data_IF_457706126271
#
_entry.id   IF_457706126271
#
_cell.length_a   1.000
_cell.length_b   1.000
_cell.length_c   1.000
_cell.angle_alpha   90.00
_cell.angle_beta   90.00
_cell.angle_gamma   90.00
#
_symmetry.space_group_name_H-M   'P 1'
#
loop_
_entity.id
_entity.type
_entity.pdbx_description
1 polymer ?
#
# COMPACT_ATOMS: atom_id res chain seq x y z
N UNK A 1 -27.60 -4.85 15.77
CA UNK A 1 -26.04 -5.25 17.33
C UNK A 1 -25.10 -5.68 16.28
N UNK A 2 -23.94 -4.16 16.29
CA UNK A 2 -22.66 -4.31 15.89
C UNK A 2 -21.90 -5.92 15.51
N UNK A 3 -21.81 -6.09 16.81
CA UNK A 3 -20.88 -7.65 17.36
C UNK A 3 -21.50 -8.81 16.02
N UNK A 4 -23.05 -9.33 16.05
CA UNK A 4 -23.72 -10.23 15.49
C UNK A 4 -23.60 -10.19 14.12
N UNK A 5 -23.41 -8.86 13.63
CA UNK A 5 -23.52 -8.75 12.23
C UNK A 5 -22.04 -8.70 11.45
N UNK A 6 -20.63 -8.45 12.32
CA UNK A 6 -19.32 -8.25 11.98
C UNK A 6 -18.91 -9.45 12.08
N UNK A 7 -19.01 -10.45 13.44
CA UNK A 7 -18.35 -11.68 13.97
C UNK A 7 -18.68 -12.97 13.73
N UNK A 8 -20.07 -12.92 14.22
CA UNK A 8 -20.97 -13.56 14.05
C UNK A 8 -21.54 -14.27 12.51
N UNK A 9 -21.66 -13.32 12.04
CA UNK A 9 -22.58 -13.40 10.33
C UNK A 9 -21.48 -12.84 9.24
N UNK A 10 -20.32 -12.50 9.40
CA UNK A 10 -19.25 -11.55 8.18
C UNK A 10 -18.31 -12.52 8.37
N UNK A 11 -17.56 -12.22 9.89
CA UNK A 11 -16.24 -13.16 10.16
C UNK A 11 -16.62 -14.73 10.85
N UNK A 12 -17.59 -15.40 10.38
CA UNK A 12 -18.19 -16.66 11.10
C UNK A 12 -16.78 -17.68 11.78
N UNK A 13 -15.50 -17.43 10.99
CA UNK A 13 -14.52 -18.45 10.97
C UNK A 13 -13.12 -17.58 11.46
N UNK A 14 -12.61 -18.88 12.25
CA UNK A 14 -11.02 -18.70 12.78
C UNK A 14 -10.20 -18.10 12.30
N UNK A 15 -10.03 -19.33 11.45
CA UNK A 15 -8.45 -19.55 10.71
C UNK A 15 -8.64 -18.24 9.20
N UNK A 16 -7.32 -18.02 9.66
CA UNK A 16 -6.74 -16.42 9.68
C UNK A 16 -6.26 -16.53 7.65
N UNK A 17 -5.99 -18.05 7.59
CA UNK A 17 -5.84 -18.48 5.88
C UNK A 17 -7.32 -17.90 4.86
N UNK A 18 -8.16 -17.32 5.59
CA UNK A 18 -10.20 -17.15 4.93
C UNK A 18 -10.00 -16.09 5.02
N UNK A 19 -9.44 -15.06 5.24
CA UNK A 19 -9.38 -13.59 5.24
C UNK A 19 -8.00 -13.37 4.16
N UNK A 20 -9.00 -12.95 2.69
CA UNK A 20 -8.31 -12.69 1.79
C UNK A 20 -7.78 -11.49 1.86
N UNK A 21 -6.78 -10.93 0.86
CA UNK A 21 -6.20 -9.52 1.01
C UNK A 21 -6.08 -8.90 2.08
N UNK A 22 -5.97 -9.33 3.30
CA UNK A 22 -5.45 -8.71 4.45
C UNK A 22 -3.99 -9.47 4.82
N UNK A 23 -2.78 -8.34 5.22
CA UNK A 23 -1.88 -8.43 5.74
C UNK A 23 -1.48 -9.42 7.06
N UNK A 24 -1.22 -10.51 6.80
CA UNK A 24 -0.89 -11.47 8.52
C UNK A 24 0.61 -10.62 8.61
N UNK A 25 0.50 -9.28 9.31
CA UNK A 25 1.08 -8.63 10.04
C UNK A 25 1.03 -7.63 11.31
N UNK A 26 1.91 -7.87 12.25
CA UNK A 26 1.76 -6.72 13.29
C UNK A 26 2.37 -5.14 12.74
N UNK A 27 2.53 -5.10 11.54
CA UNK A 27 3.56 -3.82 11.42
C UNK A 27 2.69 -2.68 12.38
N UNK A 28 1.32 -2.53 11.89
CA UNK A 28 0.41 -1.19 12.60
C UNK A 28 0.52 -1.38 14.07
N UNK A 29 0.65 -2.34 14.75
CA UNK A 29 1.08 -2.57 16.13
C UNK A 29 2.36 -2.45 16.39
N UNK A 30 3.05 -2.27 15.93
CA UNK A 30 4.76 -1.85 16.05
C UNK A 30 4.85 -0.65 15.62
N UNK A 31 4.33 -0.09 14.91
CA UNK A 31 4.31 1.36 14.22
C UNK A 31 3.45 2.33 15.17
N UNK A 32 2.57 2.06 15.71
CA UNK A 32 2.06 2.45 17.09
C UNK A 32 3.23 2.32 18.34
N UNK A 33 3.42 1.17 18.50
CA UNK A 33 4.22 0.79 19.72
C UNK A 33 5.53 1.63 19.52
N UNK A 34 6.32 2.18 18.44
CA UNK A 34 7.32 2.73 18.39
C UNK A 34 7.12 3.82 18.58
N UNK A 35 5.64 4.90 17.81
CA UNK A 35 5.39 6.13 17.92
C UNK A 35 5.40 6.29 19.85
N UNK A 36 4.78 5.66 20.90
CA UNK A 36 5.03 5.75 22.02
C UNK A 36 6.00 5.70 22.35
N UNK A 37 6.95 4.75 21.97
CA UNK A 37 8.41 4.58 22.57
C UNK A 37 9.37 5.85 22.58
N UNK A 38 9.19 6.49 21.22
CA UNK A 38 10.33 7.63 20.65
C UNK A 38 9.27 8.98 21.01
N UNK A 39 8.16 9.04 21.14
CA UNK A 39 8.13 10.05 21.03
C UNK A 39 7.38 10.71 22.31
N UNK A 40 6.31 9.94 22.96
CA UNK A 40 5.48 9.81 24.14
C UNK A 40 6.74 9.09 25.46
N UNK A 41 7.10 8.41 25.79
CA UNK A 41 7.53 8.05 26.72
C UNK A 41 9.60 7.89 26.47
N UNK A 42 9.69 7.94 25.54
CA UNK A 42 11.57 8.51 25.21
C UNK A 42 12.07 7.01 25.86
N UNK A 43 11.28 5.91 25.72
CA UNK A 43 11.59 4.59 25.98
C UNK A 43 12.15 4.07 27.77
N UNK A 44 11.26 5.38 28.58
CA UNK A 44 11.37 5.53 29.94
C UNK A 44 10.19 4.75 30.85
N UNK A 45 10.34 4.22 31.41
CA UNK A 45 9.59 3.77 32.34
C UNK A 45 8.93 4.66 33.01
N UNK A 46 7.58 4.63 33.08
CA UNK A 46 6.36 6.17 33.35
C UNK A 46 5.93 5.26 34.89
N UNK A 47 5.54 6.19 35.70
CA UNK A 47 4.38 5.78 36.81
C UNK A 47 3.08 5.90 35.69
N UNK A 48 2.08 5.21 36.41
CA UNK A 48 0.66 5.12 35.29
C UNK A 48 0.20 6.47 35.48
N UNK A 49 0.07 7.47 36.12
CA UNK A 49 -0.58 8.76 35.99
C UNK A 49 -0.06 9.68 34.61
N UNK A 50 1.08 9.73 34.66
CA UNK A 50 2.38 10.13 33.80
C UNK A 50 2.16 9.70 32.43
N UNK A 51 1.91 8.01 32.59
CA UNK A 51 1.20 7.51 31.19
C UNK A 51 0.30 7.86 30.41
N UNK A 52 -0.86 7.74 31.18
CA UNK A 52 -2.08 8.23 30.94
C UNK A 52 -1.98 9.53 30.46
N UNK A 53 -1.45 10.79 30.82
CA UNK A 53 -1.27 11.93 30.64
C UNK A 53 -0.73 12.41 29.67
N UNK A 54 0.26 11.39 28.94
CA UNK A 54 0.93 11.17 27.78
C UNK A 54 0.05 10.47 26.88
N UNK A 55 -0.27 9.45 27.02
CA UNK A 55 -1.43 9.15 26.42
C UNK A 55 -2.73 9.76 25.72
N UNK A 56 -3.13 10.45 26.49
CA UNK A 56 -4.22 11.27 26.60
C UNK A 56 -3.50 12.62 25.41
N UNK A 57 -2.48 12.73 25.50
CA UNK A 57 -1.61 14.09 24.44
C UNK A 57 -1.48 13.58 23.19
N UNK A 58 -1.06 12.51 23.39
CA UNK A 58 -0.67 11.51 21.93
C UNK A 58 -1.97 11.76 21.11
N UNK A 59 -3.03 11.14 21.32
CA UNK A 59 -4.45 11.39 21.22
C UNK A 59 -4.56 12.54 20.41
N UNK A 60 -5.00 13.54 21.28
CA UNK A 60 -5.28 14.63 21.36
C UNK A 60 -4.46 15.51 20.07
N UNK A 61 -3.14 15.13 19.62
CA UNK A 61 -2.78 15.77 18.83
C UNK A 61 -2.51 15.13 17.75
N UNK A 62 -3.14 13.67 17.35
CA UNK A 62 -3.41 13.10 16.43
C UNK A 62 -5.42 13.68 16.29
N UNK A 63 -5.84 14.02 16.50
CA UNK A 63 -7.27 14.83 16.70
C UNK A 63 -6.76 16.48 15.85
N UNK A 64 -6.01 17.21 16.49
CA UNK A 64 -5.37 18.70 16.10
C UNK A 64 -5.11 18.36 14.71
N UNK A 65 -3.85 17.57 14.57
CA UNK A 65 -3.51 17.14 13.26
C UNK A 65 -4.50 17.12 12.19
N UNK A 66 -5.23 16.63 12.29
CA UNK A 66 -6.99 16.21 11.43
C UNK A 66 -7.75 17.04 11.59
N UNK A 67 -7.85 17.99 11.94
CA UNK A 67 -8.59 18.84 11.99
C UNK A 67 -8.94 19.58 10.85
N UNK A 68 -9.54 19.70 10.02
CA UNK A 68 -10.24 20.08 8.39
C UNK A 68 -9.69 21.65 8.36
N UNK A 69 -9.93 22.51 10.12
CA UNK A 69 -9.81 23.81 10.22
C UNK A 69 -8.37 24.23 9.82
N UNK A 70 -7.24 23.39 10.03
CA UNK A 70 -5.90 23.79 9.81
C UNK A 70 -5.49 23.85 8.84
N UNK A 71 -4.66 24.81 8.91
CA UNK A 71 -3.58 24.95 8.01
C UNK A 71 -2.87 23.93 7.33
N UNK A 72 -2.02 22.67 8.54
CA UNK A 72 -1.40 21.84 7.94
C UNK A 72 -2.21 20.22 8.66
N UNK A 73 -3.55 20.53 7.90
CA UNK A 73 -3.95 19.64 8.02
C UNK A 73 -3.32 18.05 7.34
N UNK A 74 -3.49 17.10 8.08
CA UNK A 74 -2.96 15.62 7.98
C UNK A 74 -4.61 14.86 7.31
N UNK A 75 -4.28 14.69 6.22
CA UNK A 75 -5.51 14.15 5.43
C UNK A 75 -4.76 12.65 5.16
N UNK A 76 -6.12 12.08 5.04
CA UNK A 76 -6.45 10.50 5.00
C UNK A 76 -5.87 10.37 3.63
N UNK A 77 -5.32 9.35 3.01
CA UNK A 77 -4.76 9.10 1.85
C UNK A 77 -5.97 7.98 0.99
N UNK A 78 -6.90 8.62 0.38
CA UNK A 78 -8.10 7.79 -0.23
C UNK A 78 -7.56 7.20 -1.46
N UNK A 79 -6.57 6.98 -1.98
CA UNK A 79 -5.58 6.54 -3.35
C UNK A 79 -4.40 6.18 -2.92
N UNK A 80 -3.87 5.14 -2.86
CA UNK A 80 -2.61 4.67 -3.47
C UNK A 80 -1.31 5.81 -4.13
N UNK A 81 -0.69 6.36 -3.82
CA UNK A 81 0.33 7.01 -4.96
C UNK A 81 1.05 6.14 -5.52
N UNK A 82 0.79 5.89 -6.74
CA UNK A 82 1.71 5.22 -7.84
C UNK A 82 3.39 5.20 -8.30
N UNK A 83 3.92 5.07 -8.09
CA UNK A 83 5.21 5.36 -8.08
C UNK A 83 5.68 5.55 -9.63
N UNK A 84 7.09 5.73 -10.12
CA UNK A 84 7.03 5.73 -11.60
C UNK A 84 7.55 4.38 -12.35
N UNK A 85 8.20 3.68 -11.09
CA UNK A 85 8.79 2.85 -11.08
C UNK A 85 7.82 1.15 -10.83
N UNK A 86 6.76 1.77 -10.34
CA UNK A 86 5.57 0.83 -10.06
C UNK A 86 5.23 1.09 -11.24
N UNK A 87 4.50 2.61 -12.28
CA UNK A 87 4.38 1.98 -13.16
C UNK A 87 5.11 1.33 -14.54
N UNK A 88 6.59 1.43 -14.55
CA UNK A 88 7.68 0.78 -15.35
C UNK A 88 6.85 -0.87 -14.85
N UNK A 89 7.39 -1.06 -13.65
CA UNK A 89 7.21 -2.61 -14.00
C UNK A 89 5.50 -3.09 -14.35
N UNK A 90 4.65 -2.43 -13.76
CA UNK A 90 3.41 -2.70 -14.38
C UNK A 90 3.20 -2.61 -15.97
N UNK A 91 3.58 -1.81 -16.30
CA UNK A 91 3.53 -1.80 -17.84
C UNK A 91 4.20 -2.61 -18.45
N UNK A 92 5.81 -3.10 -17.87
CA UNK A 92 6.44 -4.59 -18.54
C UNK A 92 5.54 -5.85 -18.21
N UNK A 93 4.74 -5.46 -17.14
CA UNK A 93 4.33 -7.07 -16.83
C UNK A 93 3.11 -7.12 -17.35
N UNK A 94 2.26 -5.96 -17.89
CA UNK A 94 0.84 -6.31 -18.84
C UNK A 94 1.30 -6.63 -20.16
N UNK A 95 2.57 -5.81 -20.73
CA UNK A 95 3.07 -6.94 -21.71
C UNK A 95 3.75 -7.77 -21.82
N UNK A 96 4.17 -8.81 -21.50
CA UNK A 96 4.80 -10.32 -20.79
C UNK A 96 3.00 -10.99 -20.89
N UNK A 97 3.04 -11.76 -22.04
CA UNK A 97 2.87 -12.74 -22.65
C UNK A 97 2.86 -13.75 -21.63
N UNK A 98 2.43 -14.56 -20.74
CA UNK A 98 2.79 -15.60 -19.82
C UNK A 98 1.93 -16.80 -20.43
N UNK A 99 2.18 -17.32 -21.74
CA UNK A 99 1.99 -18.78 -21.68
C UNK A 99 2.72 -19.80 -21.11
N UNK A 100 1.39 -20.36 -19.91
CA UNK A 100 2.23 -21.47 -19.14
C UNK A 100 1.71 -22.47 -19.77
N UNK A 101 2.53 -23.48 -20.73
CA UNK A 101 1.84 -24.41 -21.53
C UNK A 101 1.79 -25.84 -20.34
N UNK A 102 2.50 -25.96 -19.72
CA UNK A 102 3.01 -27.35 -18.56
C UNK A 102 3.21 -26.95 -17.47
N UNK A 103 2.46 -27.73 -16.53
CA UNK A 103 2.65 -28.18 -15.48
C UNK A 103 3.93 -27.43 -14.58
N UNK A 104 5.16 -27.61 -15.02
CA UNK A 104 6.56 -27.36 -14.34
C UNK A 104 6.56 -26.13 -14.86
N UNK A 105 6.82 -25.54 -16.03
CA UNK A 105 6.40 -23.90 -15.83
C UNK A 105 5.52 -23.51 -15.18
N UNK A 106 4.23 -23.52 -14.91
CA UNK A 106 3.03 -23.43 -13.29
C UNK A 106 4.00 -23.47 -12.43
N UNK A 107 4.54 -24.55 -11.70
CA UNK A 107 5.07 -25.07 -10.70
C UNK A 107 6.31 -24.06 -10.20
N UNK A 108 7.03 -23.49 -11.30
CA UNK A 108 8.42 -22.46 -11.03
C UNK A 108 7.29 -21.37 -10.79
N UNK A 109 6.49 -20.87 -11.63
CA UNK A 109 5.97 -19.68 -11.66
C UNK A 109 5.46 -19.41 -10.19
N UNK A 110 5.40 -19.54 -9.07
CA UNK A 110 4.59 -19.09 -7.76
C UNK A 110 3.94 -18.27 -7.71
N UNK A 111 3.46 -17.49 -9.13
CA UNK A 111 2.69 -16.34 -9.30
C UNK A 111 1.48 -16.19 -9.38
N UNK A 112 0.47 -17.19 -8.84
CA UNK A 112 -0.74 -17.12 -9.06
C UNK A 112 -1.53 -16.12 -7.90
N UNK A 113 -1.64 -14.84 -8.29
CA UNK A 113 -2.25 -14.00 -7.63
C UNK A 113 -3.46 -13.72 -7.86
N UNK A 114 -4.18 -13.95 -6.99
CA UNK A 114 -5.75 -13.42 -6.98
C UNK A 114 -5.89 -12.04 -7.33
N UNK A 115 -6.50 -11.51 -8.08
CA UNK A 115 -7.00 -9.95 -7.69
C UNK A 115 -8.42 -9.76 -8.24
N UNK A 116 -9.03 -8.88 -7.47
CA UNK A 116 -10.31 -8.23 -7.61
C UNK A 116 -10.27 -7.09 -8.38
N UNK A 117 -11.35 -6.81 -8.97
CA UNK A 117 -10.64 -5.27 -9.68
C UNK A 117 -12.46 -4.57 -10.25
N UNK A 118 -13.02 -3.44 -9.54
CA UNK A 118 -14.49 -2.98 -10.03
C UNK A 118 -13.40 -2.70 -11.38
N UNK A 119 -15.03 -2.15 -12.18
CA UNK A 119 -14.78 -1.91 -13.79
C UNK A 119 -14.44 0.26 -13.60
N UNK A 120 -14.07 0.44 -14.60
CA UNK A 120 -14.20 1.47 -15.25
C UNK A 120 -12.65 2.71 -14.54
N UNK A 121 -13.28 3.73 -14.18
CA UNK A 121 -12.20 4.63 -13.04
C UNK A 121 -11.66 4.17 -11.87
N UNK A 122 -12.68 3.43 -11.18
CA UNK A 122 -12.73 3.39 -9.89
C UNK A 122 -11.32 1.74 -9.44
N UNK A 123 -10.44 1.52 -10.60
CA UNK A 123 -9.57 0.21 -10.57
C UNK A 123 -8.59 0.31 -9.38
N UNK A 124 -8.35 1.54 -9.01
CA UNK A 124 -7.66 2.02 -7.62
C UNK A 124 -7.88 1.08 -6.35
N UNK A 125 -9.47 0.98 -6.14
CA UNK A 125 -9.90 0.11 -5.03
C UNK A 125 -9.58 -1.24 -5.51
N UNK A 126 -8.63 -1.41 -6.56
CA UNK A 126 -8.84 -2.67 -6.38
C UNK A 126 -7.82 -3.87 -5.64
N UNK A 127 -8.15 -5.20 -5.08
CA UNK A 127 -7.36 -6.03 -4.40
C UNK A 127 -6.43 -7.22 -4.59
N UNK A 128 -5.39 -7.29 -4.38
CA UNK A 128 -4.44 -8.74 -4.91
C UNK A 128 -4.01 -9.17 -3.33
N UNK A 129 -3.78 -10.17 -3.63
CA UNK A 129 -3.40 -11.26 -2.32
C UNK A 129 -1.81 -11.56 -2.47
N UNK A 130 -1.03 -10.64 -3.18
CA UNK A 130 0.42 -10.35 -3.65
C UNK A 130 1.40 -9.50 -2.33
N UNK A 131 2.00 -10.17 -1.72
CA UNK A 131 2.91 -9.78 -0.89
C UNK A 131 3.06 -7.85 -1.07
N UNK A 132 3.41 -7.76 -2.21
CA UNK A 132 3.70 -6.46 -2.68
C UNK A 132 2.19 -5.39 -2.21
N UNK A 133 1.03 -6.21 -2.75
CA UNK A 133 -0.35 -5.30 -2.60
C UNK A 133 -0.82 -5.07 -1.18
N UNK A 134 -0.62 -6.42 -0.17
CA UNK A 134 -0.35 -6.78 1.39
C UNK A 134 -0.10 -5.71 1.93
N UNK A 135 1.38 -4.90 1.19
CA UNK A 135 2.64 -4.35 1.76
C UNK A 135 2.20 -2.72 1.79
N UNK A 136 1.62 -2.42 0.49
CA UNK A 136 1.28 -1.04 -0.19
C UNK A 136 0.38 -0.65 -0.44
N UNK A 137 -0.88 -1.59 -0.08
CA UNK A 137 -2.15 -1.30 -1.06
C UNK A 137 -2.15 -0.89 -2.24
N UNK A 138 -1.17 -1.14 -2.99
CA UNK A 138 -1.19 -1.27 -4.35
C UNK A 138 -0.27 -1.81 -5.07
N UNK A 139 -0.06 -2.93 -6.15
CA UNK A 139 0.91 -3.34 -6.24
C UNK A 139 1.14 -3.67 -8.29
N UNK A 140 2.03 -4.26 -8.84
CA UNK A 140 2.29 -4.26 -10.17
C UNK A 140 1.28 -5.08 -11.41
N UNK A 141 0.48 -5.95 -9.94
CA UNK A 141 -0.65 -6.81 -11.08
C UNK A 141 -2.04 -5.82 -10.98
N UNK A 142 -2.50 -5.25 -10.22
CA UNK A 142 -3.16 -4.51 -10.46
C UNK A 142 -3.36 -3.40 -10.97
N UNK A 143 -2.37 -2.41 -11.49
CA UNK A 143 -2.33 -1.57 -12.16
C UNK A 143 -1.29 -2.11 -13.67
N UNK A 144 -1.03 -3.25 -13.70
CA UNK A 144 -0.73 -3.88 -14.96
C UNK A 144 -1.86 -4.29 -15.73
N UNK A 145 -3.09 -5.21 -14.69
CA UNK A 145 -4.32 -5.48 -15.25
C UNK A 145 -5.23 -4.33 -15.56
N UNK A 146 -5.46 -3.14 -14.66
CA UNK A 146 -6.14 -1.98 -15.00
C UNK A 146 -5.38 -1.60 -16.57
N UNK A 147 -4.07 -1.35 -16.85
CA UNK A 147 -3.45 -1.04 -17.71
C UNK A 147 -3.85 -2.23 -19.16
N UNK A 148 -3.72 -3.33 -18.86
CA UNK A 148 -4.67 -4.27 -19.71
C UNK A 148 -6.04 -4.18 -20.52
N UNK A 149 -6.59 -3.84 -18.94
CA UNK A 149 -8.37 -3.58 -19.22
C UNK A 149 -8.69 -2.17 -20.13
N UNK A 150 -7.76 -1.61 -19.92
CA UNK A 150 -7.83 -0.07 -21.01
C UNK A 150 -8.21 1.00 -19.61
N UNK A 151 -8.31 0.52 -18.14
CA UNK A 151 -9.17 1.59 -17.35
C UNK A 151 -8.29 2.83 -16.89
N UNK A 152 -6.97 2.39 -17.59
CA UNK A 152 -5.43 3.24 -17.10
C UNK A 152 -4.88 3.89 -18.05
N UNK A 153 -3.94 4.77 -18.10
CA UNK A 153 -2.99 5.25 -19.37
C UNK A 153 -2.05 5.05 -18.35
N UNK A 154 -0.57 4.31 -18.23
CA UNK A 154 0.73 4.14 -18.06
C UNK A 154 1.26 5.76 -18.52
N UNK A 155 2.24 6.72 -18.16
CA UNK A 155 2.58 7.37 -18.17
C UNK A 155 3.94 7.41 -19.37
N UNK A 156 3.94 8.65 -19.99
CA UNK A 156 4.75 8.22 -20.85
C UNK A 156 6.17 7.68 -20.26
N UNK A 157 6.71 8.44 -19.56
CA UNK A 157 7.98 8.23 -18.89
C UNK A 157 7.95 6.72 -18.33
N UNK A 158 7.16 6.15 -18.12
CA UNK A 158 6.61 4.51 -17.58
C UNK A 158 7.46 3.52 -18.89
N UNK A 159 7.51 3.92 -20.20
CA UNK A 159 7.23 3.40 -21.24
C UNK A 159 8.61 3.23 -21.93
N UNK A 160 9.29 4.32 -21.82
CA UNK A 160 11.00 4.48 -22.42
C UNK A 160 11.68 3.48 -22.04
N UNK A 161 11.28 2.48 -20.42
CA UNK A 161 12.41 1.27 -20.28
C UNK A 161 12.36 0.61 -21.09
N UNK A 162 12.90 -0.07 -21.67
CA UNK A 162 13.26 -1.91 -22.46
C UNK A 162 12.86 -2.92 -21.75
N UNK A 163 11.85 -3.90 -22.34
CA UNK A 163 11.47 -4.84 -21.48
C UNK A 163 12.44 -5.44 -20.99
N UNK A 164 12.57 -6.23 -19.59
CA UNK A 164 13.48 -6.74 -19.13
C UNK A 164 14.61 -6.15 -18.51
N UNK A 165 14.92 -4.53 -18.82
CA UNK A 165 15.31 -3.93 -17.96
C UNK A 165 14.94 -3.05 -16.69
N UNK A 166 16.29 -2.50 -15.75
CA UNK A 166 15.96 -1.92 -14.83
C UNK A 166 16.16 -0.44 -15.27
N UNK A 167 15.55 0.49 -14.96
CA UNK A 167 16.24 1.77 -14.85
C UNK A 167 17.36 1.92 -13.97
N UNK A 168 17.99 2.44 -14.27
CA UNK A 168 19.85 3.16 -14.14
C UNK A 168 19.57 3.73 -12.76
N UNK A 169 20.15 3.12 -11.71
CA UNK A 169 20.31 3.48 -10.20
C UNK A 169 20.74 5.19 -10.19
N UNK A 170 19.62 5.88 -9.57
CA UNK A 170 19.98 7.25 -8.80
C UNK A 170 18.97 8.03 -9.67
N UNK A 171 19.33 9.11 -9.34
CA UNK A 171 18.20 10.17 -9.91
C UNK A 171 18.05 10.36 -11.70
N UNK A 172 16.48 10.37 -11.64
CA UNK A 172 16.30 10.75 -13.18
C UNK A 172 16.70 12.48 -13.53
N UNK A 173 17.11 12.21 -14.56
CA UNK A 173 17.85 13.64 -15.43
C UNK A 173 16.68 14.12 -15.50
N UNK A 174 15.65 14.38 -15.78
CA UNK A 174 14.85 15.60 -15.51
C UNK A 174 14.13 15.98 -14.29
N UNK A 175 14.12 15.63 -13.46
CA UNK A 175 13.99 16.05 -12.00
C UNK A 175 14.45 17.80 -11.64
N UNK A 176 13.59 18.56 -11.40
CA UNK A 176 14.23 20.21 -11.07
C UNK A 176 15.47 20.16 -9.90
N UNK A 177 16.40 20.89 -10.11
CA UNK A 177 17.21 21.13 -8.75
C UNK A 177 16.20 21.44 -7.78
N UNK A 178 16.30 21.00 -6.97
CA UNK A 178 15.71 21.22 -5.21
C UNK A 178 16.81 22.34 -4.64
N UNK A 179 16.45 24.32 -4.75
CA UNK A 179 17.15 25.06 -4.98
C UNK A 179 17.74 25.73 -6.08
N UNK A 180 17.47 26.95 -6.13
CA UNK A 180 18.80 27.70 -6.97
C UNK A 180 18.67 28.43 -5.63
N UNK A 181 20.28 28.27 -4.98
CA UNK A 181 20.49 29.54 -3.99
C UNK A 181 20.43 30.57 -4.82
N UNK A 182 19.62 32.23 -4.05
CA UNK A 182 19.80 33.64 -4.50
C UNK A 182 20.97 33.85 -4.47
#
# INVERSE_FOLDING_TARGET
>A
NYFDNEWLRSNDTWYEGLQLYTPSTNDALEAINKTIKDDGTFRERLVLSRFLTIASNIVNNWSIERDTSSINVKLFATEPTISLQLWTSSYQWAKLIKDITTFNQFKKSFDIWCMEMENGSDWKTSKCNCPAFLKNYICKHAVGMAIRLKYCKSPAAAKTVPIGEKRKRGRPANAKPALLAQ
#
